data_IF_739836814837
#
_entry.id   IF_739836814837
#
_cell.length_a   1.000
_cell.length_b   1.000
_cell.length_c   1.000
_cell.angle_alpha   90.00
_cell.angle_beta   90.00
_cell.angle_gamma   90.00
#
_symmetry.space_group_name_H-M   'P 1'
#
loop_
_entity.id
_entity.type
_entity.pdbx_description
1 polymer ?
#
# COMPACT_ATOMS: atom_id res chain seq x y z
N UNK A 1 28.68 -25.84 65.92
CA UNK A 1 27.10 -24.74 64.97
C UNK A 1 27.64 -24.51 63.78
N UNK A 2 27.69 -25.18 62.52
CA UNK A 2 28.33 -25.19 60.86
C UNK A 2 26.95 -24.10 60.28
N UNK A 3 27.23 -22.81 60.62
CA UNK A 3 27.01 -21.93 59.81
C UNK A 3 26.69 -22.29 58.27
N UNK A 4 25.82 -22.64 57.47
CA UNK A 4 25.08 -22.85 56.11
C UNK A 4 25.18 -21.31 55.79
N UNK A 5 25.90 -21.19 55.19
CA UNK A 5 25.98 -19.79 53.96
C UNK A 5 25.27 -20.63 52.79
N UNK A 6 24.30 -19.83 52.89
CA UNK A 6 22.99 -20.01 51.41
C UNK A 6 23.66 -18.32 50.41
N UNK A 7 24.36 -19.02 49.11
CA UNK A 7 25.23 -17.77 48.40
C UNK A 7 23.46 -18.11 47.47
N UNK A 8 22.83 -16.91 47.38
CA UNK A 8 21.96 -16.79 46.64
C UNK A 8 22.21 -16.03 45.00
N UNK A 9 22.10 -17.49 43.95
CA UNK A 9 22.49 -17.28 42.60
C UNK A 9 21.70 -16.06 41.78
N UNK A 10 21.81 -15.03 41.92
CA UNK A 10 21.02 -13.71 40.84
C UNK A 10 20.86 -14.07 39.19
N UNK A 11 20.06 -14.71 38.83
CA UNK A 11 20.59 -14.73 37.46
C UNK A 11 20.19 -14.04 36.91
N UNK A 12 21.18 -13.04 35.92
CA UNK A 12 20.71 -12.08 35.54
C UNK A 12 20.40 -12.50 34.16
N UNK A 13 19.04 -12.95 34.21
CA UNK A 13 18.35 -12.04 32.54
C UNK A 13 18.56 -11.34 32.04
N UNK A 14 19.53 -11.69 31.17
CA UNK A 14 20.18 -10.78 30.04
C UNK A 14 19.02 -10.60 29.24
N UNK A 15 18.23 -10.10 29.38
CA UNK A 15 16.80 -9.29 27.95
C UNK A 15 18.00 -9.11 26.47
N UNK A 16 17.77 -10.45 26.11
CA UNK A 16 17.77 -10.06 24.83
C UNK A 16 17.13 -9.14 23.91
N UNK A 17 17.77 -8.14 23.96
CA UNK A 17 16.21 -6.93 23.06
C UNK A 17 16.53 -7.14 22.00
N UNK A 18 16.10 -8.64 21.38
CA UNK A 18 15.72 -8.84 19.82
C UNK A 18 15.07 -7.42 19.61
N UNK A 19 15.43 -6.57 18.63
CA UNK A 19 14.62 -5.53 18.59
C UNK A 19 13.29 -4.77 18.20
N UNK A 20 12.77 -4.08 18.63
CA UNK A 20 11.87 -3.42 17.92
C UNK A 20 10.84 -4.04 17.56
N UNK A 21 10.41 -5.20 16.98
CA UNK A 21 9.20 -5.84 16.58
C UNK A 21 8.22 -6.31 18.13
N UNK A 22 7.15 -5.86 18.11
CA UNK A 22 6.40 -6.23 19.31
C UNK A 22 6.64 -4.44 19.92
N UNK A 23 7.89 -3.81 20.24
CA UNK A 23 7.62 -2.70 20.73
C UNK A 23 7.09 -1.46 20.66
N UNK A 24 6.18 -0.58 20.73
CA UNK A 24 6.06 1.08 20.98
C UNK A 24 6.49 2.04 20.20
N UNK A 25 6.40 2.05 18.75
CA UNK A 25 7.00 2.76 18.24
C UNK A 25 7.45 4.16 18.93
N UNK A 26 8.43 4.79 19.32
CA UNK A 26 8.10 6.36 19.37
C UNK A 26 7.93 7.37 18.91
N UNK A 27 6.91 7.86 18.96
CA UNK A 27 6.47 9.09 18.06
C UNK A 27 7.97 10.09 17.77
N UNK A 28 7.74 10.19 16.65
CA UNK A 28 8.37 11.30 15.58
C UNK A 28 7.86 12.86 15.01
N UNK A 29 8.11 13.85 14.84
CA UNK A 29 8.22 14.65 13.86
C UNK A 29 9.01 15.53 13.29
N UNK A 30 8.87 15.00 11.68
CA UNK A 30 10.24 15.07 10.70
C UNK A 30 9.42 16.43 10.10
N UNK A 31 10.92 16.74 9.34
CA UNK A 31 10.66 17.42 7.97
C UNK A 31 11.42 16.86 6.86
N UNK A 32 10.43 16.48 6.05
CA UNK A 32 10.43 16.38 4.38
C UNK A 32 11.64 17.29 3.60
N UNK A 33 12.00 16.76 2.80
CA UNK A 33 13.10 17.66 1.56
C UNK A 33 12.50 18.84 1.18
N UNK A 34 11.32 18.89 1.09
CA UNK A 34 10.16 19.76 0.40
C UNK A 34 9.71 21.04 1.61
N UNK A 35 10.30 20.69 2.61
CA UNK A 35 9.74 21.62 4.03
C UNK A 35 8.46 21.23 4.23
N UNK A 36 7.69 19.43 4.58
CA UNK A 36 6.18 19.36 4.77
C UNK A 36 6.78 18.59 6.17
N UNK A 37 5.79 19.02 7.54
CA UNK A 37 6.14 18.21 8.74
C UNK A 37 5.06 17.08 8.23
N UNK A 38 5.86 15.79 9.08
CA UNK A 38 5.42 14.90 9.48
C UNK A 38 5.19 14.22 10.72
N UNK A 39 4.42 14.19 11.24
CA UNK A 39 4.55 13.31 12.61
C UNK A 39 3.95 12.18 12.04
N UNK A 40 4.49 10.88 13.12
CA UNK A 40 3.79 9.09 13.13
C UNK A 40 2.54 9.48 13.83
N UNK A 41 2.61 9.99 14.69
CA UNK A 41 1.29 9.99 15.82
C UNK A 41 -0.07 10.63 15.17
N UNK A 42 0.27 12.22 15.13
CA UNK A 42 -0.77 12.53 14.33
C UNK A 42 -1.33 12.90 13.34
N UNK A 43 -0.41 12.34 11.93
CA UNK A 43 -0.55 12.46 10.56
C UNK A 43 -0.71 10.86 9.96
N UNK A 44 0.26 10.15 11.22
CA UNK A 44 -0.11 8.62 10.55
C UNK A 44 -1.06 7.35 11.44
N UNK A 45 -0.60 7.35 12.28
CA UNK A 45 -1.32 6.26 13.13
C UNK A 45 -2.68 6.73 13.84
N UNK A 46 -2.64 7.59 13.76
CA UNK A 46 -4.09 8.55 15.14
C UNK A 46 -5.49 8.46 13.73
N UNK A 47 -4.67 8.47 12.65
CA UNK A 47 -5.88 8.60 11.17
C UNK A 47 -5.66 7.07 11.13
N UNK A 48 -5.68 6.07 11.92
CA UNK A 48 -5.88 4.67 11.54
C UNK A 48 -4.86 3.86 10.18
N UNK A 49 -4.24 5.13 9.54
CA UNK A 49 -3.16 4.34 8.99
C UNK A 49 -1.64 3.64 8.82
N UNK A 50 -1.40 2.27 8.56
CA UNK A 50 -0.45 2.01 8.61
C UNK A 50 0.37 2.54 8.14
N UNK A 51 2.24 3.00 9.32
CA UNK A 51 3.23 3.51 8.63
C UNK A 51 4.14 2.51 8.38
N UNK A 52 4.68 2.71 7.10
CA UNK A 52 6.19 2.15 6.37
C UNK A 52 6.94 3.36 6.71
N UNK A 53 7.93 3.12 7.61
CA UNK A 53 9.60 3.66 7.68
C UNK A 53 10.56 2.89 6.94
N UNK A 54 10.87 3.45 6.48
CA UNK A 54 12.11 3.00 5.45
C UNK A 54 13.53 3.51 6.01
N UNK A 55 14.04 3.37 6.42
CA UNK A 55 15.24 3.58 7.20
C UNK A 55 15.94 3.14 6.17
N UNK A 56 17.21 4.07 5.54
CA UNK A 56 18.07 3.56 4.57
C UNK A 56 19.24 4.05 4.63
N UNK A 57 20.28 4.41 3.44
CA UNK A 57 21.50 5.10 3.32
C UNK A 57 21.96 5.32 1.94
N UNK A 58 22.32 6.37 1.25
CA UNK A 58 22.35 6.46 -0.24
C UNK A 58 23.49 5.66 -0.44
N UNK A 59 24.17 5.27 0.57
CA UNK A 59 25.53 4.55 0.39
C UNK A 59 25.36 3.09 0.35
N UNK A 60 24.32 2.44 0.86
CA UNK A 60 24.11 1.47 1.30
C UNK A 60 23.41 0.45 -0.10
N UNK A 61 24.31 -0.56 -0.66
CA UNK A 61 24.04 -1.41 -1.75
C UNK A 61 22.63 -2.12 -1.50
N UNK A 62 21.97 -2.46 -0.22
CA UNK A 62 20.92 -3.32 -0.38
C UNK A 62 19.60 -2.59 -0.05
N UNK A 63 19.93 -1.08 0.28
CA UNK A 63 18.92 -0.33 0.51
C UNK A 63 18.57 -0.05 -1.15
N UNK A 64 19.56 0.31 -1.77
CA UNK A 64 19.43 0.58 -3.32
C UNK A 64 18.84 -0.64 -4.21
N UNK A 65 19.01 -1.79 -3.71
CA UNK A 65 17.83 -2.74 -4.64
C UNK A 65 16.59 -3.15 -3.81
N UNK A 66 16.15 -2.17 -2.49
CA UNK A 66 15.08 -2.27 -2.62
C UNK A 66 14.27 -0.77 -3.26
N UNK A 67 14.80 0.55 -2.91
CA UNK A 67 14.76 1.55 -3.66
C UNK A 67 14.68 0.94 -5.36
N UNK A 68 15.30 0.04 -6.24
CA UNK A 68 15.36 0.03 -7.68
C UNK A 68 14.45 -1.17 -7.81
N UNK A 69 13.50 -2.28 -7.09
CA UNK A 69 12.48 -2.77 -6.77
C UNK A 69 11.40 -2.13 -6.97
N UNK A 70 11.53 -0.97 -6.62
CA UNK A 70 9.90 0.11 -6.76
C UNK A 70 9.03 -0.55 -6.09
N UNK A 71 8.93 -1.19 -5.17
CA UNK A 71 7.62 -1.52 -4.18
C UNK A 71 7.49 -0.81 -3.33
N UNK A 72 8.08 0.16 -2.74
CA UNK A 72 7.91 1.20 -2.04
C UNK A 72 7.12 1.86 -2.90
N UNK A 73 7.37 2.75 -3.85
CA UNK A 73 6.67 3.67 -4.61
C UNK A 73 5.16 2.82 -5.03
N UNK A 74 4.94 1.66 -5.73
CA UNK A 74 3.94 0.35 -6.03
C UNK A 74 2.64 0.71 -4.77
N UNK A 75 3.23 0.60 -3.47
CA UNK A 75 3.06 0.42 -2.05
C UNK A 75 2.18 1.97 -2.11
N UNK A 76 3.04 2.52 -2.20
CA UNK A 76 2.51 4.25 -2.02
C UNK A 76 1.48 4.38 -2.84
N UNK A 77 1.74 4.19 -4.09
CA UNK A 77 0.52 4.32 -5.23
C UNK A 77 -0.80 3.65 -5.15
N UNK A 78 -0.56 2.49 -4.51
CA UNK A 78 -1.67 1.62 -4.65
C UNK A 78 -2.81 1.86 -3.49
N UNK A 79 -1.97 1.85 -2.26
CA UNK A 79 -2.51 1.64 -0.91
C UNK A 79 -2.44 3.35 -0.08
N UNK A 80 -1.42 4.23 -1.06
CA UNK A 80 -1.27 5.41 -0.32
C UNK A 80 -2.27 6.42 -0.17
N UNK A 81 -1.39 7.64 -0.32
CA UNK A 81 -2.51 8.93 -0.57
C UNK A 81 -2.76 8.99 -1.82
N UNK A 82 -2.27 8.63 -2.95
CA UNK A 82 -2.65 8.54 -4.29
C UNK A 82 -2.76 7.52 -4.28
N UNK A 83 -3.52 5.92 -4.09
CA UNK A 83 -4.33 5.23 -3.92
C UNK A 83 -5.54 5.30 -3.01
N UNK A 84 -6.04 4.24 -2.16
CA UNK A 84 -7.06 4.02 -1.29
C UNK A 84 -6.71 4.57 0.33
N UNK A 85 -5.43 4.98 0.64
CA UNK A 85 -5.38 5.75 1.25
C UNK A 85 -5.16 5.24 3.06
N UNK A 86 -4.67 3.97 2.61
CA UNK A 86 -4.64 3.21 4.24
C UNK A 86 -3.35 3.06 4.65
N UNK A 87 -2.43 3.22 4.37
CA UNK A 87 -1.15 3.44 4.88
C UNK A 87 -0.36 4.53 4.13
N UNK A 88 1.05 4.75 4.93
CA UNK A 88 2.05 5.52 4.38
C UNK A 88 3.28 5.39 4.36
N UNK A 89 4.16 5.33 3.53
CA UNK A 89 5.49 5.25 3.62
C UNK A 89 6.50 6.81 3.72
N UNK A 90 7.29 6.49 4.64
CA UNK A 90 8.24 7.40 4.55
C UNK A 90 9.80 6.90 4.72
N UNK A 91 10.36 7.55 3.51
CA UNK A 91 11.60 7.32 3.59
C UNK A 91 12.95 8.34 4.55
N UNK A 92 13.72 7.43 5.40
CA UNK A 92 14.37 8.32 6.59
C UNK A 92 15.62 8.03 6.04
N UNK A 93 16.64 8.77 5.60
CA UNK A 93 17.61 9.05 5.38
C UNK A 93 18.54 8.75 6.94
N UNK A 94 18.97 7.44 7.12
CA UNK A 94 20.00 6.82 8.58
C UNK A 94 21.56 7.68 8.37
N UNK A 95 22.05 8.22 8.04
CA UNK A 95 23.50 8.91 7.67
C UNK A 95 23.48 10.53 7.80
N UNK A 96 23.61 11.00 9.20
CA UNK A 96 23.66 12.55 9.49
C UNK A 96 24.14 13.23 8.12
N UNK A 97 25.47 12.55 7.56
CA UNK A 97 26.22 12.94 6.33
C UNK A 97 25.96 13.33 5.17
N UNK A 98 24.75 12.30 4.67
CA UNK A 98 23.99 12.23 3.54
C UNK A 98 23.59 13.90 3.40
N UNK A 99 24.28 14.84 2.26
CA UNK A 99 23.56 15.56 1.35
C UNK A 99 22.30 15.16 0.22
N UNK A 100 21.97 17.02 -0.13
CA UNK A 100 20.67 15.93 -0.59
C UNK A 100 21.39 16.47 -2.62
N UNK A 101 22.56 16.50 -2.86
CA UNK A 101 23.69 16.24 -3.52
C UNK A 101 23.75 14.12 -3.87
N UNK A 102 23.83 14.05 -2.35
CA UNK A 102 23.90 12.41 -2.69
C UNK A 102 22.05 11.74 -2.82
N UNK A 103 21.46 12.31 -2.13
CA UNK A 103 20.10 11.61 -2.62
C UNK A 103 19.80 12.06 -4.49
N UNK A 104 20.33 12.78 -4.73
CA UNK A 104 20.28 12.84 -6.22
C UNK A 104 21.40 12.09 -6.90
N UNK A 105 21.94 11.56 -6.43
CA UNK A 105 22.84 10.69 -7.30
C UNK A 105 24.01 11.32 -7.88
N UNK A 106 24.54 12.44 -7.50
CA UNK A 106 25.60 13.36 -7.99
C UNK A 106 26.67 13.47 -7.25
N UNK A 107 27.11 12.54 -6.45
CA UNK A 107 28.19 12.22 -5.67
C UNK A 107 29.40 10.54 -6.29
N UNK A 108 29.62 10.03 -5.90
CA UNK A 108 30.67 8.75 -6.06
C UNK A 108 30.22 8.17 -5.01
N UNK A 109 29.57 8.54 -3.69
CA UNK A 109 29.52 8.01 -2.41
C UNK A 109 27.92 7.37 -2.53
N UNK A 110 27.05 8.17 -3.39
CA UNK A 110 25.81 7.40 -3.38
C UNK A 110 25.86 6.48 -4.34
N UNK A 111 24.72 5.36 -4.49
CA UNK A 111 24.32 4.17 -5.23
C UNK A 111 23.56 5.02 -6.65
N UNK A 112 22.54 5.84 -6.42
CA UNK A 112 22.24 6.07 -7.59
C UNK A 112 21.42 7.47 -7.44
N UNK A 113 20.18 7.79 -8.05
CA UNK A 113 19.29 8.70 -8.09
C UNK A 113 18.00 8.60 -6.68
N UNK A 114 18.30 8.30 -5.27
CA UNK A 114 16.74 8.40 -4.77
C UNK A 114 15.89 9.14 -5.28
N UNK A 115 15.77 10.00 -5.64
CA UNK A 115 14.43 10.79 -5.49
C UNK A 115 13.23 10.62 -6.96
N UNK A 116 14.07 10.09 -7.73
CA UNK A 116 13.89 9.42 -9.32
C UNK A 116 12.51 8.82 -8.77
N UNK A 117 11.63 8.70 -9.16
CA UNK A 117 10.13 7.98 -9.22
C UNK A 117 9.72 7.80 -7.62
N UNK A 118 10.15 8.66 -6.66
CA UNK A 118 9.84 8.73 -5.23
C UNK A 118 8.65 9.54 -4.80
N UNK A 119 7.77 8.99 -4.58
CA UNK A 119 6.23 10.22 -4.70
C UNK A 119 5.83 10.32 -3.06
N UNK A 120 6.77 9.72 -2.09
CA UNK A 120 6.73 9.62 -0.55
C UNK A 120 7.37 10.43 -0.16
N UNK A 121 7.30 11.15 0.95
CA UNK A 121 8.09 11.44 2.13
C UNK A 121 9.43 11.14 2.30
N UNK A 122 10.32 11.95 1.94
CA UNK A 122 11.87 11.86 2.16
C UNK A 122 12.60 12.39 3.08
N UNK A 123 13.11 12.00 3.90
CA UNK A 123 13.76 12.97 5.36
C UNK A 123 15.07 12.84 5.03
N UNK A 124 15.82 14.01 5.53
CA UNK A 124 17.60 13.96 5.18
C UNK A 124 17.64 15.11 6.25
N UNK A 125 17.83 14.59 7.44
CA UNK A 125 18.13 15.64 8.85
C UNK A 125 19.48 15.07 8.96
N UNK A 126 20.07 16.47 9.65
CA UNK A 126 21.35 16.93 10.32
C UNK A 126 21.31 17.50 11.48
N UNK A 127 21.15 17.35 12.73
CA UNK A 127 21.28 15.94 13.30
C UNK A 127 20.59 15.08 12.96
N UNK A 128 20.31 13.67 13.38
CA UNK A 128 19.05 12.75 13.30
C UNK A 128 18.39 12.70 13.89
N UNK A 129 17.24 12.57 14.11
CA UNK A 129 15.71 13.28 15.14
C UNK A 129 15.53 11.29 15.50
N UNK A 130 15.54 10.47 14.87
CA UNK A 130 15.04 9.31 14.91
C UNK A 130 16.62 8.74 16.01
N UNK A 131 16.26 8.11 16.70
CA UNK A 131 17.49 6.69 17.43
C UNK A 131 17.42 5.80 16.46
N UNK A 132 17.99 5.52 15.66
CA UNK A 132 18.65 4.45 14.91
C UNK A 132 18.73 3.40 15.52
N UNK A 133 18.93 3.39 17.59
CA UNK A 133 18.87 1.80 17.56
C UNK A 133 17.62 1.43 18.10
N UNK A 134 16.60 2.14 18.10
CA UNK A 134 15.52 1.16 17.85
C UNK A 134 14.63 1.33 16.17
N UNK A 135 15.28 2.23 15.58
CA UNK A 135 14.51 2.50 14.16
C UNK A 135 15.29 1.56 13.13
N UNK A 136 16.58 1.49 13.71
CA UNK A 136 17.51 0.69 12.39
C UNK A 136 18.62 -0.07 13.52
N UNK A 137 17.89 -1.11 14.43
CA UNK A 137 18.88 -1.93 15.36
C UNK A 137 20.27 -2.82 14.51
N UNK A 138 19.32 -3.46 13.46
CA UNK A 138 20.28 -4.21 12.64
C UNK A 138 21.21 -3.59 11.71
N UNK A 139 21.19 -2.20 11.70
CA UNK A 139 21.66 -1.39 10.13
C UNK A 139 20.59 -1.05 8.94
N UNK A 140 21.41 -1.08 8.06
CA UNK A 140 20.48 -0.65 6.69
C UNK A 140 20.72 -1.74 5.95
N UNK A 141 19.51 -2.07 4.66
CA UNK A 141 17.70 -1.19 5.29
C UNK A 141 17.18 -1.74 6.29
N UNK A 142 16.67 -0.90 7.10
CA UNK A 142 15.35 -1.54 7.82
C UNK A 142 13.85 -1.30 7.44
N UNK A 143 12.75 -1.62 7.17
CA UNK A 143 11.70 -1.18 6.54
C UNK A 143 10.50 -1.78 7.53
N UNK A 144 10.05 -0.49 8.25
CA UNK A 144 9.38 -0.88 9.60
C UNK A 144 8.16 -0.61 9.27
N UNK A 145 7.32 -1.83 9.48
CA UNK A 145 5.62 -1.80 9.14
C UNK A 145 5.09 -1.25 11.14
N UNK A 146 4.37 -0.74 10.87
CA UNK A 146 3.66 -0.16 12.21
C UNK A 146 2.81 -0.16 12.12
N UNK A 147 1.72 -0.66 13.27
CA UNK A 147 0.08 -1.13 13.17
C UNK A 147 -0.48 0.06 13.77
N UNK A 148 -1.71 0.87 13.19
CA UNK A 148 -2.08 2.01 14.27
C UNK A 148 -2.61 1.92 15.49
N UNK A 149 -3.25 0.66 15.55
CA UNK A 149 -4.11 0.16 16.64
C UNK A 149 -3.35 0.49 18.03
N UNK A 150 -2.44 0.02 18.34
CA UNK A 150 -1.37 -0.08 19.54
C UNK A 150 -0.17 0.45 19.30
N UNK A 151 -0.19 0.93 18.23
CA UNK A 151 1.77 2.03 17.73
C UNK A 151 2.81 0.76 18.07
N UNK A 152 2.62 -0.04 17.17
CA UNK A 152 3.56 -1.23 17.77
C UNK A 152 4.18 -1.41 15.93
N UNK A 153 5.33 -1.61 16.34
CA UNK A 153 6.30 -2.17 15.15
C UNK A 153 6.25 -3.57 15.06
N UNK A 154 4.97 -4.28 13.78
CA UNK A 154 5.16 -5.01 13.78
C UNK A 154 6.15 -6.23 12.88
N UNK A 155 7.05 -5.44 12.32
CA UNK A 155 7.27 -6.17 11.23
C UNK A 155 8.52 -5.37 10.77
N UNK A 156 10.08 -5.90 10.72
CA UNK A 156 11.04 -5.55 9.57
C UNK A 156 10.70 -6.04 8.05
N UNK A 157 10.18 -5.56 6.85
CA UNK A 157 10.03 -6.34 5.68
C UNK A 157 10.80 -5.27 4.46
N UNK A 158 12.22 -5.15 4.95
CA UNK A 158 12.84 -4.99 3.71
C UNK A 158 13.45 -5.87 2.55
N UNK A 159 13.73 -7.15 3.03
CA UNK A 159 14.23 -8.00 2.44
C UNK A 159 13.17 -9.10 0.94
N UNK A 160 11.70 -7.81 1.12
CA UNK A 160 10.39 -8.60 0.29
C UNK A 160 10.70 -7.40 -0.98
N UNK A 161 10.95 -8.08 -2.13
CA UNK A 161 11.01 -7.17 -3.05
C UNK A 161 9.89 -7.21 -4.58
N UNK A 162 8.70 -7.42 -3.73
CA UNK A 162 7.53 -7.78 -4.69
C UNK A 162 6.27 -7.17 -3.95
N UNK A 163 5.59 -5.88 -4.97
CA UNK A 163 3.99 -5.72 -3.97
C UNK A 163 3.19 -6.84 -3.52
N UNK A 164 2.67 -7.78 -4.10
CA UNK A 164 1.95 -8.69 -3.43
C UNK A 164 2.62 -9.52 -2.05
N UNK A 165 4.01 -9.88 -2.00
CA UNK A 165 5.05 -10.64 -0.74
C UNK A 165 4.52 -8.98 0.48
N UNK A 166 4.69 -7.68 -0.27
CA UNK A 166 4.43 -6.87 0.92
C UNK A 166 3.38 -6.64 1.59
N UNK A 167 2.58 -6.82 0.19
CA UNK A 167 0.77 -6.48 1.14
C UNK A 167 1.01 -7.96 1.97
N UNK A 168 1.04 -9.27 1.92
CA UNK A 168 0.96 -9.93 2.43
C UNK A 168 1.69 -10.15 3.77
N UNK A 169 2.82 -9.50 3.94
CA UNK A 169 3.52 -9.56 5.16
C UNK A 169 3.11 -8.51 5.81
N UNK A 170 2.59 -7.72 5.06
CA UNK A 170 1.90 -6.42 6.31
C UNK A 170 0.51 -6.72 6.66
N UNK A 171 -0.34 -7.15 5.74
CA UNK A 171 -1.42 -7.70 6.43
C UNK A 171 -1.66 -9.10 7.66
N UNK A 172 -0.38 -9.29 6.87
CA UNK A 172 -0.19 -11.07 8.60
C UNK A 172 0.32 -10.34 9.52
N UNK A 173 1.72 -9.16 9.31
CA UNK A 173 1.66 -9.02 10.73
C UNK A 173 0.62 -7.18 11.34
N UNK A 174 -0.21 -6.77 10.56
CA UNK A 174 -1.07 -6.02 11.11
C UNK A 174 -2.38 -6.63 11.56
N UNK A 175 -2.92 -7.67 10.82
CA UNK A 175 -3.97 -7.84 10.76
C UNK A 175 -5.33 -7.45 10.21
N UNK A 176 -4.17 -5.96 9.41
CA UNK A 176 -5.27 -5.38 8.27
C UNK A 176 -5.27 -5.31 7.35
N UNK A 177 -6.57 -5.75 6.31
CA UNK A 177 -5.90 -6.11 4.79
C UNK A 177 -6.43 -4.61 4.03
N UNK A 178 -5.06 -4.86 3.20
CA UNK A 178 -4.88 -3.81 2.45
C UNK A 178 -5.87 -3.88 0.69
N UNK A 179 -6.52 -3.05 0.86
CA UNK A 179 -7.61 -3.24 -0.44
C UNK A 179 -7.36 -2.11 -1.75
N UNK A 180 -6.81 -2.04 -2.84
CA UNK A 180 -6.20 -1.34 -3.76
C UNK A 180 -7.32 -0.21 -4.18
N UNK A 181 -7.40 0.97 -4.11
CA UNK A 181 -8.24 1.85 -4.67
C UNK A 181 -8.49 1.83 -5.89
N UNK A 182 -10.00 1.71 -6.22
CA UNK A 182 -10.75 0.75 -7.11
C UNK A 182 -10.62 -0.29 -8.05
N UNK A 183 -10.20 -1.21 -6.63
CA UNK A 183 -10.79 -2.68 -6.65
C UNK A 183 -11.84 -2.56 -5.56
N UNK A 184 -12.80 -2.08 -5.13
CA UNK A 184 -13.89 -2.74 -4.37
C UNK A 184 -14.18 -4.36 -5.40
N UNK A 185 -13.54 -5.01 -4.65
CA UNK A 185 -13.24 -6.42 -4.75
C UNK A 185 -14.18 -6.71 -3.15
N UNK A 186 -15.38 -5.82 -3.24
CA UNK A 186 -17.10 -6.24 -3.40
C UNK A 186 -17.27 -7.04 -4.82
N UNK A 187 -17.20 -8.35 -4.96
CA UNK A 187 -17.78 -8.87 -5.90
C UNK A 187 -19.32 -8.58 -5.46
N UNK A 188 -20.15 -7.71 -5.89
CA UNK A 188 -21.40 -7.47 -5.85
C UNK A 188 -21.97 -8.97 -6.11
N UNK A 189 -22.24 -9.81 -4.94
CA UNK A 189 -23.26 -11.01 -4.95
C UNK A 189 -24.68 -10.57 -5.44
N UNK A 190 -24.55 -9.75 -6.73
CA UNK A 190 -25.60 -8.81 -7.39
C UNK A 190 -25.98 -9.75 -8.11
N UNK A 191 -26.70 -10.90 -7.66
CA UNK A 191 -26.94 -11.62 -9.34
C UNK A 191 -27.97 -10.40 -10.01
N UNK A 192 -27.20 -10.15 -11.06
CA UNK A 192 -27.95 -10.09 -12.23
C UNK A 192 -27.79 -11.14 -13.45
N UNK A 193 -28.42 -10.61 -14.05
CA UNK A 193 -28.62 -11.20 -15.86
C UNK A 193 -28.49 -10.67 -17.19
N UNK A 194 -27.43 -10.96 -18.28
CA UNK A 194 -27.66 -10.75 -19.23
C UNK A 194 -28.03 -11.18 -20.56
N UNK A 195 -29.14 -10.99 -20.78
CA UNK A 195 -29.97 -11.10 -21.88
C UNK A 195 -30.38 -10.48 -23.39
N UNK A 196 -29.94 -10.96 -24.83
CA UNK A 196 -30.04 -11.68 -24.65
C UNK A 196 -28.34 -12.14 -24.40
N UNK A 197 -27.94 -13.14 -24.34
CA UNK A 197 -26.55 -13.71 -25.13
C UNK A 197 -26.04 -14.43 -25.88
N UNK A 198 -25.55 -14.65 -26.76
CA UNK A 198 -25.61 -13.44 -27.67
C UNK A 198 -26.21 -12.55 -28.06
N UNK A 199 -26.24 -11.18 -28.17
CA UNK A 199 -26.70 -10.14 -27.61
C UNK A 199 -26.94 -9.34 -29.75
N UNK A 200 -27.99 -9.40 -29.80
CA UNK A 200 -28.08 -9.06 -31.49
C UNK A 200 -28.04 -7.17 -31.25
N UNK A 201 -29.81 -7.06 -31.16
CA UNK A 201 -29.40 -5.93 -31.54
C UNK A 201 -29.89 -4.75 -30.18
N UNK A 202 -30.52 -5.61 -28.75
CA UNK A 202 -30.39 -4.83 -27.41
C UNK A 202 -29.66 -5.99 -26.83
N UNK A 203 -29.40 -5.16 -25.67
CA UNK A 203 -28.83 -6.10 -24.38
C UNK A 203 -29.85 -5.78 -23.64
N UNK A 204 -29.97 -6.14 -22.15
CA UNK A 204 -30.37 -6.16 -21.43
C UNK A 204 -30.04 -6.73 -19.76
N UNK A 205 -29.53 -5.90 -18.85
CA UNK A 205 -29.26 -5.88 -17.79
C UNK A 205 -30.35 -5.72 -17.35
N UNK A 206 -30.64 -7.04 -16.40
CA UNK A 206 -31.37 -7.22 -15.26
C UNK A 206 -31.03 -8.04 -13.31
N UNK A 207 -30.89 -6.53 -12.54
CA UNK A 207 -30.49 -6.99 -10.98
C UNK A 207 -31.76 -7.50 -10.65
N UNK A 208 -31.30 -8.56 -9.28
CA UNK A 208 -32.20 -8.99 -8.17
C UNK A 208 -32.62 -7.76 -7.13
N UNK A 209 -31.99 -6.59 -7.04
CA UNK A 209 -32.55 -5.83 -6.52
C UNK A 209 -31.74 -4.19 -7.47
N UNK A 210 -32.65 -3.41 -6.54
CA UNK A 210 -32.53 -1.83 -6.89
C UNK A 210 -30.89 -1.33 -7.04
N UNK A 211 -30.51 -0.37 -7.64
CA UNK A 211 -29.23 0.12 -7.88
C UNK A 211 -29.58 1.71 -7.98
N UNK A 212 -28.93 2.44 -7.02
CA UNK A 212 -29.15 3.91 -7.16
C UNK A 212 -27.70 4.27 -7.48
N UNK A 213 -27.62 5.06 -8.38
CA UNK A 213 -26.39 5.79 -9.09
C UNK A 213 -24.92 4.68 -9.86
N UNK A 214 -25.74 3.89 -10.21
CA UNK A 214 -25.04 2.77 -10.70
C UNK A 214 -24.24 3.65 -12.31
N UNK A 215 -23.13 3.27 -12.61
CA UNK A 215 -22.38 3.19 -13.78
C UNK A 215 -22.19 1.77 -14.39
N UNK A 216 -22.80 2.06 -15.80
CA UNK A 216 -22.48 0.64 -16.52
C UNK A 216 -21.70 1.06 -18.17
N UNK A 217 -20.43 0.38 -18.07
CA UNK A 217 -19.36 -0.05 -18.93
C UNK A 217 -19.42 -0.56 -19.70
N UNK A 218 -19.03 -0.18 -21.38
CA UNK A 218 -19.09 -1.70 -22.11
C UNK A 218 -17.54 -1.43 -22.65
N UNK A 219 -16.54 -2.23 -22.53
CA UNK A 219 -14.84 -2.41 -23.08
C UNK A 219 -15.31 -3.52 -24.36
N UNK A 220 -14.48 -2.71 -24.98
CA UNK A 220 -14.02 -3.20 -26.23
C UNK A 220 -12.49 -4.90 -25.70
N UNK A 221 -12.22 -6.08 -26.65
CA UNK A 221 -11.31 -6.48 -26.13
C UNK A 221 -9.80 -5.82 -25.91
N UNK A 222 -9.45 -5.03 -26.52
CA UNK A 222 -8.39 -3.85 -26.51
C UNK A 222 -8.51 -2.94 -25.30
N UNK A 223 -9.54 -3.12 -24.09
CA UNK A 223 -9.89 -2.35 -23.11
C UNK A 223 -10.46 -0.38 -23.54
N UNK A 224 -10.73 -0.61 -24.77
CA UNK A 224 -11.09 0.80 -25.05
C UNK A 224 -12.57 0.94 -24.42
N UNK A 225 -13.10 1.81 -23.95
CA UNK A 225 -14.44 2.08 -23.94
C UNK A 225 -15.56 2.27 -24.68
N UNK A 226 -16.20 1.57 -25.06
CA UNK A 226 -17.02 2.03 -26.44
C UNK A 226 -18.59 2.68 -26.03
N UNK A 227 -19.33 2.51 -24.89
CA UNK A 227 -20.44 2.84 -24.02
C UNK A 227 -20.19 3.12 -22.92
N UNK A 228 -20.70 3.98 -21.85
CA UNK A 228 -21.10 4.48 -20.95
C UNK A 228 -23.09 4.90 -20.52
N UNK A 229 -23.36 4.18 -19.60
CA UNK A 229 -24.66 4.91 -19.25
C UNK A 229 -24.42 5.23 -17.24
N UNK A 230 -25.45 5.82 -16.87
CA UNK A 230 -25.77 5.76 -15.39
C UNK A 230 -27.45 5.56 -15.61
N UNK A 231 -27.07 4.59 -14.09
CA UNK A 231 -28.52 3.75 -14.12
C UNK A 231 -29.06 4.10 -12.80
N UNK A 232 -30.27 3.93 -12.23
CA UNK A 232 -30.94 4.15 -11.10
C UNK A 232 -32.57 3.24 -11.48
N UNK A 233 -32.14 2.21 -10.81
CA UNK A 233 -33.01 0.95 -11.07
C UNK A 233 -32.49 -0.67 -10.68
N UNK A 234 -33.80 -1.47 -11.43
CA UNK A 234 -33.69 -2.76 -11.34
C UNK A 234 -33.23 -3.54 -12.43
N UNK A 235 -33.29 -2.34 -13.84
CA UNK A 235 -33.27 -2.81 -14.82
C UNK A 235 -32.77 -1.64 -15.98
N UNK A 236 -32.12 -2.23 -17.09
CA UNK A 236 -31.46 -1.48 -18.04
C UNK A 236 -31.47 -2.42 -19.18
N UNK A 237 -31.76 -1.12 -20.79
CA UNK A 237 -31.27 -1.97 -21.62
C UNK A 237 -30.77 -1.30 -22.91
N UNK A 238 -30.08 -1.45 -23.53
CA UNK A 238 -28.84 -0.29 -24.76
C UNK A 238 -29.09 -1.04 -25.76
N UNK A 239 -28.95 -0.48 -26.63
CA UNK A 239 -28.78 -0.67 -28.26
C UNK A 239 -27.03 -1.52 -28.51
N UNK A 240 -27.25 -2.44 -28.42
CA UNK A 240 -25.83 -3.19 -29.23
C UNK A 240 -26.03 -3.52 -30.91
N UNK A 241 -26.67 -3.47 -31.81
CA UNK A 241 -27.18 -3.20 -32.81
C UNK A 241 -25.55 -2.44 -34.14
N UNK A 242 -25.65 -1.61 -33.49
CA UNK A 242 -24.36 -0.49 -33.78
C UNK A 242 -22.61 -1.05 -33.34
N UNK A 243 -23.05 -1.82 -32.36
CA UNK A 243 -21.36 -2.64 -32.45
C UNK A 243 -21.25 -3.75 -33.35
N UNK A 244 -19.63 -3.57 -33.43
CA UNK A 244 -19.29 -4.78 -34.23
C UNK A 244 -19.41 -6.16 -33.64
N UNK A 245 -19.40 -6.98 -34.36
CA UNK A 245 -19.60 -8.76 -34.17
C UNK A 245 -18.39 -8.79 -32.57
N UNK A 246 -18.36 -9.58 -31.81
CA UNK A 246 -17.17 -10.05 -30.92
C UNK A 246 -17.74 -9.73 -30.00
N UNK A 247 -16.54 -9.95 -29.02
CA UNK A 247 -16.75 -9.92 -27.37
C UNK A 247 -16.40 -8.58 -26.52
N UNK A 248 -17.20 -8.45 -25.95
CA UNK A 248 -17.04 -7.18 -25.44
C UNK A 248 -17.51 -7.31 -23.25
N UNK A 249 -16.69 -6.72 -22.79
CA UNK A 249 -16.59 -6.36 -21.30
C UNK A 249 -17.93 -5.46 -21.41
N UNK A 250 -18.87 -5.99 -20.27
CA UNK A 250 -19.75 -5.33 -19.01
C UNK A 250 -19.46 -4.80 -17.89
N UNK A 251 -18.90 -4.00 -17.50
CA UNK A 251 -18.38 -3.69 -16.23
C UNK A 251 -19.45 -2.29 -15.83
N UNK A 252 -19.97 -2.94 -14.76
CA UNK A 252 -20.79 -2.16 -13.70
C UNK A 252 -20.58 -1.94 -12.25
N UNK A 253 -20.79 -0.38 -12.08
CA UNK A 253 -20.21 0.37 -10.61
C UNK A 253 -20.79 0.97 -10.34
N UNK A 254 -20.94 0.46 -8.84
CA UNK A 254 -22.26 1.07 -8.02
C UNK A 254 -21.43 1.58 -6.40
N UNK A 255 -22.19 2.07 -5.84
CA UNK A 255 -21.53 2.49 -4.10
C UNK A 255 -21.57 1.23 -3.30
N UNK A 256 -21.74 0.17 -3.70
CA UNK A 256 -21.91 -1.38 -3.28
C UNK A 256 -20.76 -1.84 -3.99
N UNK A 257 -20.60 -1.77 -4.81
CA UNK A 257 -18.77 -2.20 -5.43
C UNK A 257 -18.87 -2.93 -7.42
N UNK A 258 -18.37 -3.52 -7.72
CA UNK A 258 -17.96 -3.52 -9.08
C UNK A 258 -18.19 -4.95 -9.34
N UNK A 259 -18.87 -5.23 -10.62
CA UNK A 259 -18.98 -6.45 -11.25
C UNK A 259 -18.64 -6.24 -12.66
N UNK A 260 -18.31 -7.56 -13.15
CA UNK A 260 -18.08 -7.33 -14.56
C UNK A 260 -18.19 -8.84 -15.35
N UNK A 261 -19.01 -8.90 -16.25
CA UNK A 261 -19.34 -10.14 -17.29
C UNK A 261 -18.63 -10.20 -18.65
N UNK A 262 -18.71 -11.08 -19.44
CA UNK A 262 -18.25 -11.04 -20.73
C UNK A 262 -19.92 -10.99 -21.46
N UNK A 263 -19.89 -10.43 -22.64
CA UNK A 263 -21.28 -10.44 -23.49
C UNK A 263 -20.71 -11.03 -25.04
N UNK A 264 -21.01 -11.54 -25.78
CA UNK A 264 -20.96 -11.86 -27.49
C UNK A 264 -21.83 -10.94 -28.05
N UNK A 265 -21.76 -9.71 -28.87
CA UNK A 265 -22.48 -9.61 -29.96
C UNK A 265 -22.28 -10.20 -30.84
N UNK A 266 -23.71 -10.74 -32.09
CA UNK A 266 -23.36 -11.51 -33.35
C UNK A 266 -25.26 -10.69 -33.99
N UNK A 267 -24.87 -10.36 -34.86
CA UNK A 267 -25.77 -10.14 -36.07
C UNK A 267 -26.28 -11.05 -37.05
#
# INVERSE_FOLDING_TARGET
>A
MKKLVLQTLSIFFSANSFGQIGATAPDFTVTDINGNEISLYADILDQGLIALVDVSATWCGPCWNLHQSHVLRDLHNTYGAGGSNQLRVVFYEGDANTTLNDLNGNTGSSQGNWLLDTPYPVVNESPLSLNLNIWAPDGFPTLNVIRPSDKKIMADTWNILTLNGQVDAIENATGITLTPAGTVNQSIDNNFVLYPNPANEMLTIDFDSMLNDAQIQLFNLQGQLVQSFNMSGSKIMFETGSLAEGQYLVKILSHEGVSSEIITVAH
#
